data_IF_230604923346
#
_entry.id   IF_230604923346
#
_cell.length_a   1.000
_cell.length_b   1.000
_cell.length_c   1.000
_cell.angle_alpha   90.00
_cell.angle_beta   90.00
_cell.angle_gamma   90.00
#
_symmetry.space_group_name_H-M   'P 1'
#
loop_
_entity.id
_entity.type
_entity.pdbx_description
1 polymer ?
#
# COMPACT_ATOMS: atom_id res chain seq x y z
N UNK A 1 -41.58 -33.08 -10.62
CA UNK A 1 -41.31 -31.41 -11.16
C UNK A 1 -40.48 -30.95 -10.49
N UNK A 2 -39.32 -30.58 -11.15
CA UNK A 2 -38.20 -29.88 -10.69
C UNK A 2 -38.24 -28.61 -9.84
N UNK A 3 -38.37 -28.67 -9.20
CA UNK A 3 -38.06 -26.97 -8.81
C UNK A 3 -36.90 -25.65 -9.53
N UNK A 4 -36.88 -24.95 -10.12
CA UNK A 4 -36.50 -23.90 -10.46
C UNK A 4 -35.93 -22.94 -9.73
N UNK A 5 -34.28 -22.88 -9.90
CA UNK A 5 -34.01 -22.33 -8.91
C UNK A 5 -32.84 -21.07 -9.10
N UNK A 6 -32.95 -20.15 -9.10
CA UNK A 6 -31.80 -18.79 -9.62
C UNK A 6 -30.82 -19.08 -8.61
N UNK A 7 -29.56 -19.52 -9.16
CA UNK A 7 -28.32 -19.75 -7.63
C UNK A 7 -27.64 -18.30 -7.63
N UNK A 8 -27.88 -17.60 -8.85
CA UNK A 8 -27.19 -16.05 -8.59
C UNK A 8 -27.83 -15.27 -7.04
N UNK A 9 -29.26 -15.33 -7.67
CA UNK A 9 -29.92 -14.97 -6.66
C UNK A 9 -29.77 -15.39 -4.86
N UNK A 10 -29.87 -16.82 -4.79
CA UNK A 10 -29.17 -17.54 -3.59
C UNK A 10 -27.84 -17.31 -3.37
N UNK A 11 -26.93 -16.75 -3.72
CA UNK A 11 -25.31 -16.57 -3.60
C UNK A 11 -25.27 -15.56 -3.49
N UNK A 12 -25.88 -14.06 -3.69
CA UNK A 12 -26.62 -12.46 -3.66
C UNK A 12 -27.22 -12.66 -2.70
N UNK A 13 -28.00 -12.98 -1.77
CA UNK A 13 -28.60 -12.53 -1.29
C UNK A 13 -28.49 -11.57 -0.13
N UNK A 14 -27.68 -11.12 0.03
CA UNK A 14 -27.22 -9.47 0.88
C UNK A 14 -27.52 -8.14 -0.13
N UNK A 15 -27.77 -7.61 0.66
CA UNK A 15 -27.72 -5.61 0.44
C UNK A 15 -25.85 -5.62 0.53
N UNK A 16 -25.43 -5.28 -0.33
CA UNK A 16 -24.03 -4.49 -0.24
C UNK A 16 -23.50 -3.19 0.73
N UNK A 17 -23.34 -3.35 1.89
CA UNK A 17 -23.87 -1.69 2.73
C UNK A 17 -22.35 -1.68 2.83
N UNK A 18 -22.16 0.03 3.35
CA UNK A 18 -21.05 0.67 3.08
C UNK A 18 -21.23 1.53 4.68
N UNK A 19 -21.23 1.56 5.74
CA UNK A 19 -20.83 2.23 6.96
C UNK A 19 -20.01 2.65 6.95
N UNK A 20 -19.67 4.03 7.51
CA UNK A 20 -18.15 4.91 8.04
C UNK A 20 -18.63 6.00 8.39
N UNK A 21 -18.05 6.10 9.99
CA UNK A 21 -17.81 6.96 11.04
C UNK A 21 -16.30 7.91 11.31
N UNK A 22 -16.32 8.75 11.02
CA UNK A 22 -15.27 9.40 11.40
C UNK A 22 -15.59 10.64 12.23
N UNK A 23 -14.27 11.09 13.17
CA UNK A 23 -14.66 12.03 14.35
C UNK A 23 -12.57 12.64 14.03
N UNK A 24 -12.66 13.95 13.71
CA UNK A 24 -11.47 14.64 13.53
C UNK A 24 -11.58 16.05 14.38
N UNK A 25 -10.77 16.54 15.15
CA UNK A 25 -10.52 17.62 15.48
C UNK A 25 -8.60 18.14 14.83
N UNK A 26 -8.99 19.19 14.84
CA UNK A 26 -7.99 20.37 14.06
C UNK A 26 -7.77 21.26 15.08
N UNK A 27 -6.43 21.82 15.59
CA UNK A 27 -6.27 22.79 16.50
C UNK A 27 -4.86 23.33 15.32
N UNK A 28 -4.48 24.90 16.38
CA UNK A 28 -3.59 25.47 15.87
C UNK A 28 -3.35 27.22 16.39
N UNK A 29 -2.41 27.24 16.42
CA UNK A 29 -1.51 28.43 16.91
C UNK A 29 -0.58 28.91 15.99
N UNK A 30 -0.05 30.14 16.18
CA UNK A 30 1.16 30.17 15.33
C UNK A 30 2.44 29.50 15.80
N UNK A 31 2.57 28.69 16.96
CA UNK A 31 3.90 27.84 17.05
C UNK A 31 3.67 26.32 17.09
N UNK A 32 1.87 26.22 17.10
CA UNK A 32 1.80 24.69 17.30
C UNK A 32 0.54 24.31 16.12
N UNK A 33 0.60 23.18 15.33
CA UNK A 33 -0.20 22.93 14.49
C UNK A 33 -0.96 21.02 14.95
N UNK A 34 -1.88 21.27 15.43
CA UNK A 34 -2.08 19.59 15.59
C UNK A 34 -3.47 19.30 15.36
N UNK A 35 -3.50 17.89 14.23
CA UNK A 35 -3.97 16.92 13.55
C UNK A 35 -4.82 15.85 14.89
N UNK A 36 -5.91 15.03 14.74
CA UNK A 36 -6.39 13.73 14.94
C UNK A 36 -7.22 13.57 14.58
N UNK A 37 -7.30 12.31 14.14
CA UNK A 37 -8.55 11.76 13.64
C UNK A 37 -8.86 10.17 13.69
N UNK A 38 -9.78 9.81 14.03
CA UNK A 38 -10.15 8.64 14.04
C UNK A 38 -11.18 8.12 13.28
N UNK A 39 -11.57 6.75 12.38
CA UNK A 39 -12.32 6.57 11.40
C UNK A 39 -12.83 4.59 12.21
N UNK A 40 -13.81 4.39 11.58
CA UNK A 40 -14.61 2.99 11.22
C UNK A 40 -15.06 2.76 10.12
N UNK A 41 -14.77 2.06 9.43
CA UNK A 41 -14.83 1.62 8.09
C UNK A 41 -15.87 0.00 8.26
N UNK A 42 -16.96 -0.30 7.60
CA UNK A 42 -17.33 -1.36 7.75
C UNK A 42 -17.95 -1.83 6.04
N UNK A 43 -17.70 -2.83 5.65
CA UNK A 43 -18.30 -2.66 4.32
C UNK A 43 -18.52 -4.49 3.96
N UNK A 44 -19.88 -4.44 3.45
CA UNK A 44 -20.14 -5.91 3.53
C UNK A 44 -20.73 -6.28 1.97
N UNK A 45 -20.04 -7.10 1.80
CA UNK A 45 -20.07 -7.91 0.26
C UNK A 45 -21.61 -7.77 -0.16
N UNK A 46 -21.35 -8.67 -1.49
CA UNK A 46 -22.64 -9.22 -1.72
C UNK A 46 -22.92 -10.70 -1.53
N UNK A 47 -22.07 -11.36 -1.38
CA UNK A 47 -21.61 -12.94 -0.42
C UNK A 47 -21.68 -12.00 1.20
N UNK A 48 -22.35 -13.55 1.59
CA UNK A 48 -22.95 -13.89 2.88
C UNK A 48 -21.55 -13.88 4.04
N UNK A 49 -20.53 -14.30 3.34
CA UNK A 49 -19.27 -14.60 4.17
C UNK A 49 -18.23 -13.44 3.98
N UNK A 50 -18.71 -12.00 2.85
CA UNK A 50 -17.81 -11.03 2.70
C UNK A 50 -18.12 -9.77 3.40
N UNK A 51 -16.99 -9.90 4.41
CA UNK A 51 -17.17 -8.14 4.91
C UNK A 51 -15.62 -8.05 5.16
N UNK A 52 -15.55 -6.22 5.03
CA UNK A 52 -13.95 -5.77 6.24
C UNK A 52 -14.64 -4.84 6.87
N UNK A 53 -14.02 -4.85 8.41
CA UNK A 53 -13.92 -3.67 9.29
C UNK A 53 -12.71 -2.92 9.41
N UNK A 54 -12.51 -1.96 9.00
CA UNK A 54 -11.45 -1.47 9.08
C UNK A 54 -11.33 0.15 10.29
N UNK A 55 -10.23 0.20 11.09
CA UNK A 55 -10.32 0.75 11.85
C UNK A 55 -8.98 1.70 11.39
N UNK A 56 -9.08 3.37 11.71
CA UNK A 56 -8.06 3.93 11.59
C UNK A 56 -7.75 5.25 12.21
N UNK A 57 -6.38 5.35 12.65
CA UNK A 57 -6.31 6.14 13.41
C UNK A 57 -5.14 7.44 12.82
N UNK A 58 -5.15 8.42 13.13
CA UNK A 58 -4.23 9.56 12.52
C UNK A 58 -3.94 10.64 13.54
N UNK A 59 -2.30 10.91 13.52
CA UNK A 59 -1.83 11.79 14.46
C UNK A 59 -0.81 12.87 13.28
N UNK A 60 -1.23 14.00 13.38
CA UNK A 60 -0.05 14.92 12.79
C UNK A 60 0.13 16.32 13.81
N UNK A 61 1.41 16.66 14.38
CA UNK A 61 1.97 17.21 15.21
C UNK A 61 2.90 18.21 14.18
N UNK A 62 2.96 19.90 14.73
CA UNK A 62 4.16 20.44 13.41
C UNK A 62 3.87 21.29 15.15
N UNK A 63 5.38 21.77 15.82
CA UNK A 63 5.90 22.43 16.49
C UNK A 63 6.96 23.06 16.32
N UNK A 64 6.67 24.68 16.94
CA UNK A 64 7.85 25.47 16.64
C UNK A 64 8.65 25.53 18.24
N UNK A 65 9.80 25.45 17.85
CA UNK A 65 10.29 25.10 19.47
C UNK A 65 11.43 26.58 19.87
N UNK A 66 11.70 26.69 18.54
CA UNK A 66 12.27 28.04 18.55
C UNK A 66 12.36 28.92 17.39
N UNK A 67 12.48 30.09 16.94
CA UNK A 67 12.40 30.95 15.63
C UNK A 67 12.96 30.10 14.75
N UNK A 68 14.35 29.37 15.00
CA UNK A 68 15.18 28.74 14.18
C UNK A 68 14.87 27.03 14.44
N UNK A 69 13.94 26.21 15.17
CA UNK A 69 13.96 25.44 15.20
C UNK A 69 12.63 24.87 14.87
N UNK A 70 12.12 24.12 14.18
CA UNK A 70 10.90 22.91 14.38
C UNK A 70 10.67 21.58 14.25
N UNK A 71 9.83 21.00 14.79
CA UNK A 71 9.66 19.21 15.23
C UNK A 71 8.61 19.21 14.39
N UNK A 72 8.51 18.13 13.72
CA UNK A 72 7.16 17.46 12.94
C UNK A 72 6.96 16.47 13.53
N UNK A 73 6.01 15.96 13.33
CA UNK A 73 6.07 14.41 13.77
C UNK A 73 3.84 14.12 13.20
N UNK A 74 4.43 12.70 12.26
CA UNK A 74 3.31 12.47 11.78
C UNK A 74 3.07 10.87 11.98
N UNK A 75 1.49 10.14 12.25
CA UNK A 75 1.29 8.86 12.22
C UNK A 75 -0.10 8.50 11.70
N UNK A 76 0.26 7.32 11.31
CA UNK A 76 -1.10 6.70 10.66
C UNK A 76 -1.14 5.04 10.80
N UNK A 77 -1.92 4.67 11.85
CA UNK A 77 -2.66 3.54 12.13
C UNK A 77 -3.53 2.76 11.51
N UNK A 78 -3.16 1.76 10.64
CA UNK A 78 -4.85 1.41 10.21
C UNK A 78 -4.35 -0.45 10.62
N UNK A 79 -5.89 -0.63 11.11
CA UNK A 79 -6.23 -2.06 10.93
C UNK A 79 -7.10 -2.34 10.80
N UNK A 80 -7.44 -3.71 9.86
CA UNK A 80 -8.14 -4.60 9.14
C UNK A 80 -8.89 -5.70 9.24
N UNK A 81 -9.57 -6.18 9.81
CA UNK A 81 -10.38 -7.76 9.51
C UNK A 81 -10.91 -7.63 8.52
N UNK A 82 -10.70 -8.19 7.64
CA UNK A 82 -11.47 -8.80 6.29
C UNK A 82 -11.88 -10.44 6.26
N UNK A 83 -12.65 -10.69 5.71
CA UNK A 83 -13.49 -12.10 5.64
C UNK A 83 -13.27 -11.66 4.04
N UNK A 84 -13.09 -12.95 3.18
CA UNK A 84 -13.05 -12.85 1.41
C UNK A 84 -13.81 -13.53 1.56
N UNK A 85 -14.84 -13.44 0.05
CA UNK A 85 -15.60 -14.62 -0.21
C UNK A 85 -15.12 -15.74 -1.14
N UNK A 86 -15.68 -16.67 -1.72
CA UNK A 86 -14.90 -17.61 -2.85
C UNK A 86 -14.53 -16.95 -3.80
N UNK A 87 -13.73 -16.84 -4.06
CA UNK A 87 -13.26 -16.24 -5.72
C UNK A 87 -14.02 -17.77 -6.70
N UNK A 88 -14.96 -16.39 -7.59
CA UNK A 88 -15.57 -17.10 -8.93
C UNK A 88 -16.85 -18.07 -8.52
N UNK A 89 -17.40 -17.50 -7.25
CA UNK A 89 -19.06 -17.83 -6.58
C UNK A 89 -19.61 -17.79 -7.77
N UNK A 90 -20.06 -16.40 -8.53
CA UNK A 90 -20.86 -16.28 -9.67
C UNK A 90 -20.39 -17.11 -10.69
N UNK A 91 -19.96 -17.29 -10.82
CA UNK A 91 -19.54 -18.10 -11.97
C UNK A 91 -19.80 -19.35 -12.33
N UNK A 92 -19.34 -19.76 -10.80
CA UNK A 92 -20.04 -21.86 -10.83
C UNK A 92 -21.44 -21.40 -10.81
N UNK A 93 -22.00 -20.59 -9.99
CA UNK A 93 -23.86 -20.18 -10.10
C UNK A 93 -24.20 -20.21 -11.28
N UNK A 94 -23.74 -19.45 -12.49
CA UNK A 94 -24.04 -19.30 -13.56
C UNK A 94 -23.73 -20.63 -14.75
N UNK A 95 -22.98 -21.18 -14.15
CA UNK A 95 -22.70 -22.55 -14.82
C UNK A 95 -23.63 -24.09 -14.14
N UNK A 96 -23.90 -23.50 -13.24
CA UNK A 96 -25.20 -25.00 -12.06
C UNK A 96 -26.57 -25.14 -13.13
N UNK A 97 -26.80 -26.15 -13.00
CA UNK A 97 -27.99 -26.70 -13.75
C UNK A 97 -29.15 -25.99 -12.46
N UNK A 98 -30.04 -25.04 -13.09
CA UNK A 98 -31.14 -24.23 -12.94
C UNK A 98 -32.28 -24.98 -11.79
N UNK A 99 -32.19 -26.40 -11.53
CA UNK A 99 -33.10 -27.35 -10.93
C UNK A 99 -32.60 -27.90 -9.76
N UNK A 100 -33.31 -28.00 -8.66
CA UNK A 100 -33.01 -28.99 -7.61
C UNK A 100 -33.55 -27.91 -6.00
N UNK A 101 -32.75 -27.91 -5.25
CA UNK A 101 -33.43 -27.09 -3.65
C UNK A 101 -31.64 -26.82 -3.40
N UNK A 102 -31.70 -25.27 -3.02
CA UNK A 102 -30.76 -24.52 -2.00
C UNK A 102 -30.67 -25.52 -0.82
N UNK A 103 -31.70 -25.78 -0.24
CA UNK A 103 -31.54 -25.84 1.18
C UNK A 103 -32.46 -27.07 1.25
N UNK A 104 -32.60 -27.64 2.16
CA UNK A 104 -33.29 -28.92 2.88
C UNK A 104 -34.53 -28.55 3.36
N UNK A 105 -35.60 -29.54 3.66
CA UNK A 105 -36.57 -28.86 4.35
C UNK A 105 -36.02 -28.42 5.93
N UNK A 106 -35.26 -28.38 6.48
CA UNK A 106 -34.88 -28.35 7.77
C UNK A 106 -34.27 -26.67 7.67
N UNK A 107 -34.20 -26.39 6.35
CA UNK A 107 -33.45 -24.97 6.14
C UNK A 107 -31.73 -24.94 5.66
N UNK A 108 -31.43 -26.27 6.10
CA UNK A 108 -29.56 -26.70 6.08
C UNK A 108 -29.53 -26.43 4.58
N UNK A 109 -28.10 -26.01 4.23
CA UNK A 109 -27.52 -25.06 3.42
C UNK A 109 -27.59 -27.07 2.44
N UNK A 110 -28.00 -27.29 1.49
CA UNK A 110 -28.11 -28.68 0.44
C UNK A 110 -26.23 -28.18 -0.39
N UNK A 111 -25.97 -29.70 0.42
CA UNK A 111 -24.19 -29.53 -0.38
C UNK A 111 -24.34 -30.56 -1.68
N UNK A 112 -25.02 -31.28 -2.19
CA UNK A 112 -25.16 -31.62 -3.37
C UNK A 112 -27.26 -31.03 -4.02
N UNK A 113 -27.46 -30.75 -4.66
CA UNK A 113 -28.47 -30.41 -5.43
C UNK A 113 -29.35 -30.93 -6.02
N UNK A 114 -28.25 -31.82 -6.71
CA UNK A 114 -28.61 -33.20 -7.86
C UNK A 114 -27.14 -34.15 -7.86
N UNK A 115 -27.78 -35.27 -7.93
CA UNK A 115 -26.25 -36.61 -7.57
C UNK A 115 -25.47 -35.90 -8.33
N UNK A 116 -24.00 -36.03 -7.78
CA UNK A 116 -22.89 -35.55 -8.11
C UNK A 116 -22.59 -34.18 -8.58
N UNK A 117 -23.79 -33.41 -8.28
CA UNK A 117 -23.75 -32.05 -8.85
C UNK A 117 -23.25 -30.79 -7.42
N UNK A 118 -22.55 -30.07 -7.23
CA UNK A 118 -22.04 -29.87 -5.95
C UNK A 118 -23.14 -28.39 -5.96
N UNK A 119 -23.64 -27.51 -4.82
CA UNK A 119 -24.32 -26.55 -4.38
C UNK A 119 -23.41 -25.28 -4.54
N UNK A 120 -23.08 -24.16 -5.37
CA UNK A 120 -22.86 -23.09 -5.52
C UNK A 120 -22.93 -22.62 -3.71
N UNK A 121 -24.13 -23.15 -3.41
CA UNK A 121 -24.50 -22.72 -1.70
C UNK A 121 -23.82 -23.39 -1.01
N UNK A 122 -22.48 -24.11 -0.61
CA UNK A 122 -21.77 -25.33 -0.14
C UNK A 122 -20.96 -24.38 0.60
N UNK A 123 -20.20 -23.15 -0.08
CA UNK A 123 -19.15 -22.32 0.66
C UNK A 123 -19.68 -21.68 1.62
N UNK A 124 -21.10 -21.67 1.57
CA UNK A 124 -21.85 -20.52 2.49
C UNK A 124 -22.08 -22.04 3.93
N UNK A 125 -22.37 -23.14 4.15
CA UNK A 125 -21.97 -23.88 4.86
C UNK A 125 -21.24 -23.63 6.22
N UNK A 126 -21.98 -23.68 7.41
CA UNK A 126 -21.33 -23.24 8.72
C UNK A 126 -19.71 -24.00 9.07
N UNK A 127 -18.33 -23.22 8.65
CA UNK A 127 -17.40 -24.35 8.89
C UNK A 127 -16.19 -24.93 8.11
N UNK A 128 -17.35 -24.33 6.31
CA UNK A 128 -16.81 -25.33 5.40
C UNK A 128 -15.72 -24.28 4.99
N UNK A 129 -15.82 -22.91 4.43
CA UNK A 129 -15.19 -22.14 3.99
C UNK A 129 -14.77 -20.71 5.23
N UNK A 130 -13.05 -20.36 5.50
CA UNK A 130 -12.90 -19.39 5.52
C UNK A 130 -11.38 -18.85 5.11
N UNK A 131 -11.62 -17.51 5.02
CA UNK A 131 -10.25 -16.94 4.22
C UNK A 131 -10.54 -15.28 5.15
N UNK A 132 -9.80 -15.17 5.72
CA UNK A 132 -9.72 -14.19 6.92
C UNK A 132 -8.15 -13.58 7.39
N UNK A 133 -8.22 -12.48 6.49
CA UNK A 133 -6.99 -11.88 6.37
C UNK A 133 -7.31 -10.37 7.49
N UNK A 134 -6.30 -10.31 8.74
CA UNK A 134 -6.03 -9.50 9.69
C UNK A 134 -5.00 -9.02 9.60
N UNK A 135 -5.01 -7.64 8.75
CA UNK A 135 -3.71 -6.86 8.87
C UNK A 135 -3.46 -5.38 9.76
N UNK A 136 -2.38 -5.43 10.24
CA UNK A 136 -2.45 -3.72 10.90
C UNK A 136 -0.70 -3.04 9.95
N UNK A 137 -1.20 -1.73 9.67
CA UNK A 137 -0.51 -0.98 8.71
C UNK A 137 -0.25 0.23 9.74
N UNK A 138 1.70 0.42 10.35
CA UNK A 138 1.61 1.81 10.90
C UNK A 138 2.83 2.30 10.18
N UNK A 139 2.20 4.00 9.99
CA UNK A 139 3.54 4.53 9.25
C UNK A 139 3.61 5.89 10.32
N UNK A 140 5.06 6.13 10.53
CA UNK A 140 5.51 7.06 11.20
C UNK A 140 6.47 7.83 10.71
N UNK A 141 6.38 9.21 10.41
CA UNK A 141 7.56 9.74 9.75
C UNK A 141 7.62 10.92 11.30
N UNK A 142 8.71 11.52 11.32
CA UNK A 142 9.56 12.36 12.43
C UNK A 142 10.21 13.61 11.84
N UNK A 143 10.53 14.60 11.74
CA UNK A 143 11.34 15.60 11.16
C UNK A 143 11.83 16.55 12.28
N UNK A 144 13.03 17.09 12.09
CA UNK A 144 13.72 18.02 12.43
C UNK A 144 14.44 18.92 11.74
N UNK A 145 13.30 20.55 11.38
CA UNK A 145 13.47 21.57 10.45
C UNK A 145 14.79 22.48 11.46
N UNK A 146 15.78 23.26 11.39
CA UNK A 146 16.68 24.23 11.54
C UNK A 146 16.85 24.62 10.84
N UNK A 147 16.60 26.68 10.60
CA UNK A 147 17.23 27.46 10.15
C UNK A 147 18.27 28.16 10.94
N UNK A 148 19.74 27.99 11.16
CA UNK A 148 20.70 28.50 11.70
C UNK A 148 21.15 30.06 11.69
N UNK A 149 20.88 30.37 10.34
CA UNK A 149 21.16 31.54 9.65
C UNK A 149 19.99 31.43 8.62
N UNK A 150 19.95 32.78 8.24
CA UNK A 150 19.19 33.71 6.68
C UNK A 150 19.33 32.56 5.34
N UNK A 151 18.11 32.18 4.95
CA UNK A 151 18.28 31.64 3.48
C UNK A 151 18.92 29.80 4.06
N UNK A 152 19.57 29.23 4.76
CA UNK A 152 20.14 28.39 5.19
C UNK A 152 19.38 27.35 5.84
N UNK A 153 18.45 26.11 5.53
CA UNK A 153 17.64 25.65 6.13
C UNK A 153 18.15 23.77 6.07
N UNK A 154 18.22 22.85 7.32
CA UNK A 154 18.56 21.98 7.71
C UNK A 154 17.24 20.93 8.06
N UNK A 155 17.18 20.04 7.19
CA UNK A 155 15.96 19.06 7.27
C UNK A 155 16.62 17.70 7.62
N UNK A 156 16.20 17.13 8.97
CA UNK A 156 16.48 15.62 9.11
C UNK A 156 14.96 15.04 8.95
N UNK A 157 14.72 13.87 8.50
CA UNK A 157 13.33 13.44 8.81
C UNK A 157 13.48 11.59 8.52
N UNK A 158 13.49 10.97 9.97
CA UNK A 158 13.09 9.72 9.33
C UNK A 158 11.60 9.28 9.17
N UNK A 159 11.48 8.68 7.92
CA UNK A 159 9.70 7.91 7.80
C UNK A 159 10.34 6.30 8.23
N UNK A 160 9.13 5.55 9.02
CA UNK A 160 9.33 3.98 8.93
C UNK A 160 7.48 3.70 9.04
N UNK A 161 7.65 2.10 8.16
CA UNK A 161 6.63 1.89 7.95
C UNK A 161 6.31 0.25 8.47
N UNK A 162 5.33 -0.03 9.21
CA UNK A 162 5.76 -1.72 9.49
C UNK A 162 4.05 -2.04 8.88
N UNK A 163 4.38 -3.32 8.22
CA UNK A 163 2.95 -4.24 8.07
C UNK A 163 2.83 -5.46 8.59
N UNK A 164 2.10 -5.66 9.32
CA UNK A 164 2.01 -6.81 9.83
C UNK A 164 0.77 -7.48 9.46
N UNK A 165 0.45 -8.57 8.90
CA UNK A 165 -0.66 -9.21 8.18
C UNK A 165 -0.64 -10.94 8.78
N UNK A 166 -2.07 -11.40 9.04
CA UNK A 166 -1.82 -12.89 8.90
C UNK A 166 -3.49 -13.23 8.31
N UNK A 167 -3.19 -14.30 7.30
CA UNK A 167 -3.90 -14.70 6.84
C UNK A 167 -4.54 -16.37 7.05
N UNK A 168 -5.13 -16.76 7.50
CA UNK A 168 -6.21 -17.90 8.03
C UNK A 168 -6.89 -18.42 6.86
N UNK A 169 -6.85 -19.30 6.34
CA UNK A 169 -7.50 -20.20 5.47
C UNK A 169 -8.09 -21.60 5.36
N UNK A 170 -9.43 -21.89 5.40
CA UNK A 170 -9.59 -23.61 5.18
C UNK A 170 -11.10 -23.51 4.49
N UNK A 171 -10.60 -24.95 4.00
CA UNK A 171 -11.26 -25.27 3.05
C UNK A 171 -12.12 -26.92 3.81
N UNK A 172 -13.13 -27.16 4.01
CA UNK A 172 -13.68 -28.00 4.39
C UNK A 172 -13.96 -29.17 3.21
N UNK A 173 -14.63 -30.04 3.92
CA UNK A 173 -15.11 -31.44 2.70
C UNK A 173 -16.12 -31.02 1.91
N UNK A 174 -16.86 -30.80 2.00
CA UNK A 174 -18.52 -30.05 1.44
C UNK A 174 -18.24 -28.77 0.91
N UNK A 175 -17.06 -27.98 1.15
CA UNK A 175 -16.84 -26.55 0.23
C UNK A 175 -16.76 -27.26 -1.03
N UNK A 176 -17.19 -26.53 -2.00
CA UNK A 176 -17.24 -26.06 -3.72
C UNK A 176 -16.15 -26.32 -3.84
N UNK A 177 -15.61 -24.80 -3.34
CA UNK A 177 -14.03 -24.24 -3.76
C UNK A 177 -12.48 -25.41 -2.99
N UNK A 178 -13.15 -26.41 -2.47
CA UNK A 178 -12.18 -27.34 -2.09
C UNK A 178 -11.90 -28.85 -3.86
N UNK A 179 -13.13 -28.65 -4.03
CA UNK A 179 -13.29 -30.14 -5.60
C UNK A 179 -11.81 -29.97 -6.38
N UNK A 180 -11.76 -28.57 -7.32
CA UNK A 180 -11.07 -28.69 -8.16
C UNK A 180 -9.47 -29.17 -7.94
N UNK A 181 -8.99 -28.74 -7.06
CA UNK A 181 -7.54 -28.90 -6.43
C UNK A 181 -7.45 -30.02 -5.18
N UNK A 182 -8.10 -30.42 -4.39
CA UNK A 182 -8.23 -31.19 -3.17
C UNK A 182 -8.73 -32.65 -3.18
N UNK A 183 -10.10 -32.49 -3.92
CA UNK A 183 -10.69 -33.48 -4.89
C UNK A 183 -11.88 -33.85 -3.01
N UNK A 184 -12.20 -32.70 -2.52
CA UNK A 184 -13.05 -32.65 -1.27
C UNK A 184 -12.31 -32.90 -0.14
N UNK A 185 -10.99 -33.45 -0.32
CA UNK A 185 -10.45 -33.35 0.90
C UNK A 185 -9.56 -32.39 2.09
N UNK A 186 -10.64 -32.16 3.17
CA UNK A 186 -10.24 -30.54 3.83
C UNK A 186 -8.50 -30.28 4.36
N UNK A 187 -8.52 -28.74 3.76
CA UNK A 187 -7.17 -28.29 4.13
C UNK A 187 -7.24 -26.86 4.69
N UNK A 188 -6.49 -26.90 5.33
CA UNK A 188 -6.27 -25.24 6.15
C UNK A 188 -4.80 -24.46 6.00
N UNK A 189 -4.61 -23.49 5.85
CA UNK A 189 -3.45 -22.84 5.82
C UNK A 189 -3.12 -21.91 6.71
N UNK A 190 -2.31 -21.20 7.47
CA UNK A 190 -1.89 -19.90 8.25
C UNK A 190 -0.82 -19.38 7.39
N UNK A 191 -0.76 -17.82 7.14
CA UNK A 191 0.28 -17.17 6.29
C UNK A 191 0.62 -15.92 7.33
N UNK A 192 1.92 -15.59 8.14
CA UNK A 192 2.10 -14.57 8.56
C UNK A 192 3.25 -13.50 7.55
N UNK A 193 3.03 -12.80 7.38
CA UNK A 193 3.75 -11.79 6.78
C UNK A 193 4.19 -10.14 7.46
N UNK A 194 5.57 -10.55 7.66
CA UNK A 194 6.61 -8.98 8.45
C UNK A 194 6.85 -8.37 7.78
N UNK A 195 6.55 -6.95 7.37
CA UNK A 195 7.48 -6.27 6.32
C UNK A 195 7.45 -5.04 6.95
N UNK A 196 8.93 -4.20 6.94
CA UNK A 196 8.85 -2.86 7.75
C UNK A 196 10.06 -2.33 6.49
N UNK A 197 9.75 -0.65 6.82
CA UNK A 197 11.24 -0.02 6.33
C UNK A 197 11.02 0.99 6.72
N UNK A 198 12.29 1.57 6.77
CA UNK A 198 12.86 2.96 7.02
C UNK A 198 13.37 3.74 6.23
N UNK A 199 12.93 5.05 5.81
CA UNK A 199 13.92 5.85 4.77
C UNK A 199 14.40 7.33 5.97
N UNK A 200 15.94 7.36 6.00
CA UNK A 200 16.28 8.50 6.79
C UNK A 200 16.78 9.51 5.81
N UNK A 201 16.42 10.77 5.54
CA UNK A 201 16.90 11.95 4.50
C UNK A 201 17.35 13.23 5.65
N UNK A 202 18.52 13.35 4.93
CA UNK A 202 19.13 14.80 5.31
C UNK A 202 18.82 15.70 3.71
N UNK A 203 18.47 16.83 4.17
CA UNK A 203 18.99 17.44 3.28
C UNK A 203 19.16 19.57 4.03
N UNK A 204 20.06 19.77 3.09
CA UNK A 204 20.70 21.20 3.49
C UNK A 204 20.43 21.89 2.01
N UNK A 205 19.47 22.89 2.36
CA UNK A 205 18.55 23.58 1.42
C UNK A 205 19.63 25.22 1.44
N UNK A 206 19.81 25.76 0.60
CA UNK A 206 20.08 27.12 0.75
C UNK A 206 19.41 27.86 -0.47
N UNK A 207 18.57 28.64 -0.05
CA UNK A 207 17.73 30.03 -1.15
C UNK A 207 18.06 31.32 -0.86
N UNK A 208 18.42 31.83 -2.04
CA UNK A 208 18.90 33.64 -1.46
C UNK A 208 18.76 34.26 -3.06
N UNK A 209 18.37 35.43 -2.54
CA UNK A 209 17.98 36.47 -3.96
C UNK A 209 19.38 36.90 -3.79
N UNK A 210 20.43 37.31 -4.89
CA UNK A 210 21.57 38.28 -5.09
C UNK A 210 20.99 39.19 -5.70
N UNK A 211 21.40 40.91 -5.41
CA UNK A 211 21.22 41.80 -6.75
C UNK A 211 19.56 42.05 -6.88
N UNK A 212 18.73 41.74 -6.14
CA UNK A 212 17.52 41.80 -6.25
C UNK A 212 17.19 40.74 -7.62
N UNK A 213 17.77 40.60 -8.89
CA UNK A 213 17.49 39.89 -10.22
C UNK A 213 18.10 38.30 -9.96
N UNK A 214 18.92 37.93 -8.72
CA UNK A 214 19.48 36.68 -8.78
C UNK A 214 18.57 35.37 -7.93
N UNK A 215 18.19 34.75 -8.53
CA UNK A 215 17.67 33.80 -7.66
C UNK A 215 18.23 32.84 -7.84
N UNK A 216 19.32 32.22 -6.37
CA UNK A 216 20.46 31.12 -6.57
C UNK A 216 19.08 29.84 -5.65
N UNK A 217 19.05 29.03 -5.52
CA UNK A 217 18.68 27.59 -4.85
C UNK A 217 19.90 26.32 -5.02
N UNK A 218 20.00 25.78 -3.86
CA UNK A 218 21.01 24.62 -3.67
C UNK A 218 20.51 23.63 -2.83
N UNK A 219 20.41 22.51 -2.99
CA UNK A 219 20.57 21.58 -2.03
C UNK A 219 21.20 20.21 -2.35
N UNK A 220 22.28 19.78 -0.58
CA UNK A 220 22.32 18.78 -1.14
C UNK A 220 21.57 18.05 0.06
N UNK A 221 21.54 16.43 -0.41
CA UNK A 221 20.46 15.63 -0.26
C UNK A 221 21.12 14.32 0.53
N UNK A 222 21.29 13.59 1.33
CA UNK A 222 21.53 12.16 1.58
C UNK A 222 20.02 11.39 2.13
N UNK A 223 19.90 10.07 1.77
CA UNK A 223 18.89 9.31 2.25
C UNK A 223 19.47 8.00 2.20
N UNK A 224 19.48 7.14 3.15
CA UNK A 224 19.47 6.09 3.64
C UNK A 224 18.08 5.07 3.65
N UNK A 225 17.68 4.33 3.01
CA UNK A 225 16.64 3.59 2.92
C UNK A 225 16.98 1.71 3.41
N UNK A 226 15.87 0.85 3.99
CA UNK A 226 16.73 -0.81 4.42
C UNK A 226 14.67 -1.15 4.14
N UNK A 227 14.83 -2.01 3.53
CA UNK A 227 13.46 -2.75 3.64
C UNK A 227 13.64 -3.67 3.96
N UNK A 228 12.80 -4.72 4.79
CA UNK A 228 13.07 -5.68 5.09
C UNK A 228 11.37 -6.82 5.19
N UNK A 229 11.23 -7.81 4.94
CA UNK A 229 10.05 -8.88 4.66
C UNK A 229 10.47 -10.11 5.18
N UNK A 230 9.67 -10.63 5.86
CA UNK A 230 9.56 -11.96 6.34
C UNK A 230 8.07 -12.54 6.28
N UNK A 231 8.03 -13.85 5.85
CA UNK A 231 7.07 -14.94 5.71
C UNK A 231 7.18 -15.89 6.00
N UNK A 232 6.47 -16.41 6.76
CA UNK A 232 5.94 -17.84 7.23
C UNK A 232 4.63 -18.48 6.67
N UNK A 233 4.55 -19.46 6.04
CA UNK A 233 3.52 -20.27 5.58
C UNK A 233 3.24 -21.52 6.72
N UNK A 234 2.10 -22.06 7.21
CA UNK A 234 2.00 -23.52 7.97
C UNK A 234 1.15 -24.06 7.06
N UNK A 235 0.85 -24.71 6.21
CA UNK A 235 -0.37 -25.87 5.89
C UNK A 235 -0.55 -27.00 6.57
N UNK A 236 -1.84 -27.42 5.94
CA UNK A 236 -2.53 -29.12 6.39
C UNK A 236 -3.56 -29.34 5.44
N UNK A 237 -3.66 -30.85 5.56
CA UNK A 237 -4.15 -31.54 4.65
C UNK A 237 -5.28 -32.63 5.24
N UNK A 238 -6.10 -33.18 4.98
CA UNK A 238 -6.81 -34.06 5.45
C UNK A 238 -7.40 -34.33 7.23
N UNK A 239 -8.05 -32.93 7.29
CA UNK A 239 -8.55 -32.34 8.49
C UNK A 239 -9.19 -33.25 8.94
N UNK A 240 -9.86 -33.55 10.39
CA UNK A 240 -11.18 -34.84 10.49
C UNK A 240 -12.30 -33.73 11.60
N UNK A 241 -12.06 -32.63 11.49
CA UNK A 241 -12.73 -31.58 12.39
C UNK A 241 -12.49 -30.35 11.86
N UNK A 242 -14.38 -29.47 11.15
CA UNK A 242 -14.18 -28.93 10.38
C UNK A 242 -14.22 -27.44 11.43
N UNK A 243 -14.73 -27.37 12.73
CA UNK A 243 -14.74 -26.06 13.58
C UNK A 243 -13.26 -26.22 13.93
N UNK A 244 -12.35 -27.07 13.97
CA UNK A 244 -10.96 -26.50 13.78
C UNK A 244 -10.37 -25.66 13.12
N UNK A 245 -10.82 -25.47 11.94
CA UNK A 245 -10.39 -24.26 10.76
C UNK A 245 -8.67 -24.48 10.84
N UNK A 246 -8.14 -23.27 10.27
CA UNK A 246 -6.67 -22.87 10.41
C UNK A 246 -6.57 -22.83 11.61
N UNK A 247 -6.91 -22.94 12.89
CA UNK A 247 -6.52 -22.76 14.46
C UNK A 247 -5.83 -23.87 14.94
N UNK A 248 -5.97 -25.40 14.43
CA UNK A 248 -5.42 -26.41 14.98
C UNK A 248 -4.88 -27.11 13.38
N UNK A 249 -3.67 -27.18 12.46
CA UNK A 249 -3.10 -27.59 11.79
C UNK A 249 -2.51 -28.56 12.00
N UNK A 250 -2.34 -29.09 12.83
CA UNK A 250 -1.53 -30.75 13.71
C UNK A 250 -2.90 -31.66 13.61
N UNK A 251 -3.86 -31.30 13.09
CA UNK A 251 -5.19 -32.09 13.26
C UNK A 251 -5.40 -33.07 12.00
N UNK A 252 -4.47 -32.08 11.02
CA UNK A 252 -4.43 -32.72 9.44
C UNK A 252 -2.97 -34.70 9.56
N UNK A 253 -3.96 -35.39 8.34
CA UNK A 253 -2.80 -36.68 8.18
C UNK A 253 -1.30 -35.64 7.36
N UNK A 254 -1.59 -34.56 6.87
CA UNK A 254 -0.38 -33.93 5.93
C UNK A 254 0.03 -32.76 6.23
N UNK A 255 1.26 -32.20 6.96
CA UNK A 255 1.16 -30.64 6.81
C UNK A 255 2.72 -30.32 6.07
N UNK A 256 2.40 -28.86 5.95
CA UNK A 256 3.59 -28.33 5.08
C UNK A 256 4.03 -26.64 5.72
N UNK A 257 5.30 -26.46 5.39
CA UNK A 257 5.65 -25.52 5.94
C UNK A 257 6.80 -24.61 5.12
N UNK A 258 6.78 -23.10 4.78
CA UNK A 258 7.44 -22.68 4.04
C UNK A 258 7.67 -21.68 5.32
N UNK A 259 8.75 -20.72 4.48
CA UNK A 259 9.34 -19.47 5.26
C UNK A 259 10.38 -18.41 4.42
N UNK A 260 10.42 -17.34 4.19
CA UNK A 260 10.91 -16.74 3.47
C UNK A 260 11.94 -14.98 4.11
N UNK A 261 13.02 -15.29 3.64
CA UNK A 261 13.06 -13.79 3.87
C UNK A 261 13.83 -12.86 2.83
N UNK A 262 13.31 -11.51 2.89
CA UNK A 262 14.20 -10.92 1.77
C UNK A 262 14.55 -9.50 2.63
N UNK A 263 15.70 -9.13 1.94
CA UNK A 263 16.28 -7.77 2.82
C UNK A 263 16.62 -6.69 1.48
N UNK A 264 16.20 -5.36 1.78
CA UNK A 264 17.53 -4.80 0.41
C UNK A 264 17.72 -3.40 1.39
N UNK A 265 18.59 -2.69 1.08
CA UNK A 265 19.36 -1.21 1.18
C UNK A 265 19.92 -0.71 0.29
N UNK A 266 19.13 0.73 -0.09
CA UNK A 266 19.69 1.92 -0.47
C UNK A 266 20.26 2.83 0.19
N UNK A 267 21.27 3.47 -0.57
CA UNK A 267 21.75 4.69 0.27
C UNK A 267 22.16 5.39 -1.55
N UNK A 268 21.35 7.03 -1.00
CA UNK A 268 21.75 7.95 -2.23
C UNK A 268 22.21 9.57 -1.41
N UNK A 269 22.67 9.68 -2.60
CA UNK A 269 23.47 11.60 -2.31
C UNK A 269 22.80 12.09 -4.17
N UNK A 270 22.25 13.09 -3.28
CA UNK A 270 21.54 13.82 -4.48
C UNK A 270 22.39 15.72 -4.39
N UNK A 271 22.55 16.13 -5.23
CA UNK A 271 22.71 17.72 -5.26
C UNK A 271 22.02 18.22 -6.62
N UNK A 272 21.27 19.35 -6.67
CA UNK A 272 20.02 20.09 -6.86
C UNK A 272 20.97 21.33 -6.68
N UNK A 273 20.98 22.19 -8.15
CA UNK A 273 20.79 23.79 -8.17
C UNK A 273 19.76 24.55 -9.26
N UNK A 274 19.29 25.20 -8.90
CA UNK A 274 18.47 25.83 -9.41
C UNK A 274 18.53 27.71 -9.74
N UNK A 275 19.15 28.18 -10.51
CA UNK A 275 19.10 29.36 -10.47
C UNK A 275 18.10 30.23 -11.84
N UNK A 276 17.71 31.42 -11.15
CA UNK A 276 17.27 32.33 -11.87
C UNK A 276 17.49 33.75 -12.09
N UNK A 277 17.50 34.45 -13.86
CA UNK A 277 17.58 35.57 -13.44
C UNK A 277 16.64 36.29 -13.78
N UNK A 278 16.35 37.41 -13.08
CA UNK A 278 14.92 38.47 -13.43
C UNK A 278 13.83 37.53 -14.11
N UNK A 279 13.70 36.12 -13.48
CA UNK A 279 12.75 35.41 -13.77
C UNK A 279 12.34 34.86 -15.10
N UNK A 280 13.51 35.31 -16.13
CA UNK A 280 13.24 35.18 -17.70
C UNK A 280 14.35 34.22 -17.76
N UNK A 281 14.93 34.04 -17.17
CA UNK A 281 16.55 32.87 -17.99
C UNK A 281 16.39 32.01 -16.87
N UNK A 282 16.16 30.68 -16.65
CA UNK A 282 16.21 30.03 -15.69
C UNK A 282 16.84 28.15 -15.77
N UNK A 283 18.14 27.94 -15.02
CA UNK A 283 18.85 26.88 -15.23
C UNK A 283 18.46 26.06 -14.09
N UNK A 284 18.39 24.59 -14.23
CA UNK A 284 17.96 23.68 -12.93
C UNK A 284 19.13 22.79 -13.57
N UNK A 285 20.27 22.20 -12.41
CA UNK A 285 20.82 20.83 -13.06
C UNK A 285 20.62 19.90 -11.81
N UNK A 286 20.37 18.88 -11.38
CA UNK A 286 20.61 17.70 -10.34
C UNK A 286 21.48 16.69 -10.56
N UNK A 287 21.85 16.09 -10.32
CA UNK A 287 22.49 14.72 -10.07
C UNK A 287 22.40 13.71 -9.04
N UNK A 288 22.09 12.59 -8.93
CA UNK A 288 21.70 11.55 -7.94
C UNK A 288 22.93 10.35 -8.18
N UNK A 289 23.61 9.84 -7.15
CA UNK A 289 24.31 8.71 -7.04
C UNK A 289 23.39 7.99 -6.15
N UNK A 290 23.42 6.61 -6.24
CA UNK A 290 21.94 5.70 -5.95
C UNK A 290 22.88 4.21 -5.53
N UNK A 291 23.23 4.05 -4.69
CA UNK A 291 23.89 2.58 -4.44
C UNK A 291 22.40 1.30 -3.61
N UNK A 292 22.65 0.54 -4.79
CA UNK A 292 21.60 -0.48 -4.46
C UNK A 292 22.20 -2.00 -3.81
N UNK A 293 22.16 -2.24 -2.70
CA UNK A 293 22.43 -3.96 -2.36
C UNK A 293 22.39 -4.84 -3.14
N UNK A 294 21.27 -4.76 -3.85
CA UNK A 294 20.77 -5.92 -4.74
C UNK A 294 21.60 -6.01 -6.01
N UNK A 295 22.59 -5.00 -6.69
CA UNK A 295 23.46 -5.63 -7.06
C UNK A 295 24.64 -5.95 -7.23
N UNK A 296 25.09 -6.57 -8.43
CA UNK A 296 26.69 -7.33 -8.06
C UNK A 296 28.02 -6.47 -7.78
N UNK A 297 28.74 -6.67 -6.78
CA UNK A 297 29.90 -6.11 -6.60
C UNK A 297 30.63 -5.18 -7.53
N UNK A 298 30.96 -4.32 -7.52
CA UNK A 298 31.29 -2.81 -8.24
C UNK A 298 30.21 -2.39 -9.34
N UNK A 299 29.30 -2.84 -9.11
CA UNK A 299 28.17 -2.34 -10.21
C UNK A 299 27.09 -2.04 -9.29
N UNK A 300 26.92 -1.51 -7.50
CA UNK A 300 26.12 -1.32 -6.72
C UNK A 300 25.90 -0.07 -7.34
N UNK A 301 26.70 0.87 -7.28
CA UNK A 301 26.62 2.42 -7.57
C UNK A 301 26.03 2.92 -8.78
N UNK A 302 25.95 3.73 -9.01
CA UNK A 302 25.29 4.86 -10.37
C UNK A 302 24.54 5.68 -10.19
N UNK A 303 25.47 6.67 -11.43
CA UNK A 303 25.09 8.64 -11.40
C UNK A 303 23.73 8.84 -12.04
N UNK A 304 22.75 9.74 -11.65
CA UNK A 304 21.91 10.17 -12.75
C UNK A 304 21.92 11.73 -13.18
N UNK A 305 22.29 12.23 -13.57
CA UNK A 305 22.40 13.96 -13.63
C UNK A 305 21.07 14.18 -14.64
N UNK A 306 20.87 15.53 -14.27
CA UNK A 306 19.72 15.73 -15.46
C UNK A 306 19.75 17.26 -15.06
N UNK A 307 19.54 18.40 -16.25
CA UNK A 307 20.22 19.56 -16.67
C UNK A 307 18.34 20.21 -17.39
N UNK A 308 18.13 21.27 -17.17
CA UNK A 308 16.97 21.92 -17.54
C UNK A 308 17.44 23.75 -18.28
N UNK A 309 17.26 24.08 -18.99
CA UNK A 309 17.34 25.27 -19.55
C UNK A 309 15.69 25.85 -19.78
N UNK A 310 15.58 27.11 -19.41
CA UNK A 310 14.09 27.78 -19.69
C UNK A 310 14.09 29.11 -19.95
N UNK A 311 13.72 30.05 -20.96
CA UNK A 311 13.12 31.41 -21.01
C UNK A 311 11.99 31.50 -21.42
N UNK A 312 11.86 32.59 -20.74
CA UNK A 312 10.60 33.13 -20.56
C UNK A 312 10.32 34.05 -21.48
N UNK A 313 10.03 33.92 -22.88
CA UNK A 313 10.57 35.17 -24.04
C UNK A 313 9.20 35.83 -23.69
N UNK A 314 7.77 35.63 -22.76
CA UNK A 314 6.84 36.89 -22.68
C UNK A 314 7.02 38.05 -21.99
N UNK A 315 8.21 37.54 -21.40
CA UNK A 315 8.51 38.80 -20.38
C UNK A 315 9.95 39.80 -21.05
N UNK A 316 9.87 39.48 -22.29
CA UNK A 316 11.25 40.08 -22.79
C UNK A 316 11.07 41.53 -23.45
N UNK A 317 11.61 42.36 -23.60
CA UNK A 317 10.80 43.84 -24.09
C UNK A 317 10.26 43.74 -25.48
N UNK A 318 10.79 43.41 -26.39
CA UNK A 318 10.51 42.86 -27.79
C UNK A 318 8.86 42.52 -27.97
N UNK A 319 8.28 41.59 -26.79
CA UNK A 319 7.12 41.08 -26.68
C UNK A 319 5.98 41.91 -25.89
N UNK A 320 6.60 42.87 -25.70
CA UNK A 320 5.40 43.75 -24.54
C UNK A 320 4.12 44.61 -25.39
N UNK A 321 4.51 44.56 -26.78
CA UNK A 321 2.78 44.80 -27.69
C UNK A 321 2.20 43.25 -27.69
N UNK A 322 2.54 42.00 -27.77
CA UNK A 322 1.74 40.95 -27.52
C UNK A 322 1.16 40.91 -26.40
N UNK A 323 1.33 41.50 -25.30
CA UNK A 323 0.81 41.08 -23.82
C UNK A 323 -1.05 41.33 -23.95
N UNK A 324 -1.88 41.69 -25.13
CA UNK A 324 -2.46 41.82 -24.62
C UNK A 324 -3.37 40.54 -25.40
N UNK A 325 -2.65 39.65 -26.33
CA UNK A 325 -3.25 38.46 -26.49
C UNK A 325 -2.89 37.22 -26.35
N UNK A 326 -1.28 37.25 -25.49
CA UNK A 326 0.25 36.22 -25.25
C UNK A 326 0.46 36.96 -24.04
N UNK A 327 0.26 36.29 -22.83
CA UNK A 327 0.31 35.90 -21.12
C UNK A 327 1.30 35.42 -21.24
N UNK A 328 1.76 34.51 -21.17
CA UNK A 328 2.80 33.25 -21.24
C UNK A 328 3.66 32.65 -22.52
N UNK A 329 4.74 33.26 -22.90
CA UNK A 329 5.50 32.20 -23.72
C UNK A 329 6.57 31.89 -23.05
N UNK A 330 6.87 30.40 -22.97
CA UNK A 330 8.19 29.97 -22.50
C UNK A 330 8.76 28.41 -23.28
N UNK A 331 10.07 28.67 -23.46
CA UNK A 331 10.39 27.52 -24.41
C UNK A 331 11.37 26.81 -23.23
N UNK A 332 11.31 25.91 -23.02
CA UNK A 332 11.80 24.78 -21.94
C UNK A 332 12.98 23.64 -22.56
N UNK A 333 13.98 23.47 -23.02
CA UNK A 333 14.93 22.48 -23.04
C UNK A 333 15.18 21.78 -21.92
N UNK A 334 15.41 19.93 -21.62
CA UNK A 334 16.23 19.24 -20.77
C UNK A 334 16.26 17.94 -20.87
N UNK A 335 17.23 17.65 -20.46
CA UNK A 335 17.70 16.30 -20.43
C UNK A 335 17.99 15.45 -19.49
N UNK A 336 18.05 14.59 -19.11
CA UNK A 336 18.53 13.40 -18.08
C UNK A 336 18.48 12.21 -17.96
N UNK A 337 19.21 11.71 -17.36
CA UNK A 337 19.34 9.98 -17.29
C UNK A 337 18.80 9.85 -16.23
N UNK A 338 18.00 8.57 -16.23
CA UNK A 338 16.83 8.09 -15.05
C UNK A 338 17.48 6.49 -14.84
N UNK A 339 17.71 6.00 -13.66
CA UNK A 339 17.86 4.26 -13.55
C UNK A 339 16.46 3.66 -12.96
N UNK A 340 16.09 2.45 -13.02
CA UNK A 340 15.64 1.64 -12.18
C UNK A 340 16.00 0.34 -11.58
N UNK A 341 16.06 0.36 -10.48
CA UNK A 341 16.81 -0.96 -9.65
C UNK A 341 15.33 -1.95 -9.32
N UNK A 342 14.24 -1.74 -9.74
CA UNK A 342 13.03 -2.58 -9.09
C UNK A 342 12.66 -3.96 -10.09
N UNK A 343 13.79 -4.24 -11.38
CA UNK A 343 13.96 -5.22 -12.37
C UNK A 343 14.81 -6.49 -11.66
N UNK A 344 15.21 -6.42 -10.25
CA UNK A 344 16.17 -6.79 -9.78
C UNK A 344 16.07 -7.53 -7.90
N UNK A 345 15.76 -8.73 -7.84
CA UNK A 345 14.93 -9.39 -6.18
C UNK A 345 16.31 -9.18 -5.57
N UNK A 346 16.28 -9.41 -4.36
CA UNK A 346 16.97 -8.99 -3.05
C UNK A 346 17.54 -10.94 -3.19
N UNK A 347 18.72 -11.06 -3.38
CA UNK A 347 19.52 -12.09 -3.95
C UNK A 347 19.89 -12.21 -5.03
N UNK A 348 19.48 -12.10 -5.44
CA UNK A 348 19.61 -12.23 -7.79
C UNK A 348 20.69 -12.34 -8.11
N UNK A 349 22.05 -11.47 -7.28
CA UNK A 349 23.39 -11.56 -8.13
C UNK A 349 24.29 -12.30 -6.77
N UNK A 350 23.91 -13.32 -5.69
CA UNK A 350 24.77 -13.78 -4.96
C UNK A 350 24.92 -15.57 -5.88
#
# INVERSE_FOLDING_TARGET
DGKWIDWIDEVSGNTATTQKYSLSVSSGTEKTKLFASTSYNREEGLLNNENLNRYSLRLNLDQQIFSWAKVGFTSNLVYRDLNSGVKNTFTKSLSAIPLGDASTEKGEINHEYITGQYSPMSDFIENQYVDNTRSTYLNVSGYVELTPVKDLTFTSRVNGTLNHSRRGQYWGEKCNANRPSYAGSPHASITNNNAWNYTWENILAYNTTIAKDHNLGGSLITSWNKNQSESSMAASSGQMVDQWSFWRLTSGTSQHVESDFAQTQKMSFAFRLNYSYKGKYLFNFSTRWDGVSQFSTGHKWDAFPAGALAWRISDEAFMEKTRSWLDNLKLRVSYGITGNSGGTTAYSTT
#
